data_IF_759805491067
#
_entry.id   IF_759805491067
#
_cell.length_a   1.000
_cell.length_b   1.000
_cell.length_c   1.000
_cell.angle_alpha   90.00
_cell.angle_beta   90.00
_cell.angle_gamma   90.00
#
_symmetry.space_group_name_H-M   'P 1'
#
loop_
_entity.id
_entity.type
_entity.pdbx_description
1 polymer ?
#
# COMPACT_ATOMS: atom_id res chain seq x y z
N UNK A 1 -23.62 4.35 0.30
CA UNK A 1 -23.30 4.57 -1.28
C UNK A 1 -21.80 3.20 -1.53
N UNK A 2 -21.68 2.79 -2.59
CA UNK A 2 -20.51 1.81 -2.72
C UNK A 2 -19.19 2.89 -2.76
N UNK A 3 -18.15 2.80 -2.20
CA UNK A 3 -16.93 3.18 -2.50
C UNK A 3 -16.70 3.19 -3.76
N UNK A 4 -16.67 4.71 -4.50
CA UNK A 4 -15.46 4.81 -5.79
C UNK A 4 -13.81 4.24 -5.67
N UNK A 5 -13.58 4.49 -7.23
CA UNK A 5 -11.90 3.77 -6.91
C UNK A 5 -11.57 4.93 -5.87
N UNK A 6 -11.70 6.46 -6.61
CA UNK A 6 -10.64 7.19 -5.75
C UNK A 6 -10.41 6.85 -4.29
N UNK A 7 -11.50 6.72 -3.74
CA UNK A 7 -12.09 6.39 -2.12
C UNK A 7 -11.23 5.14 -2.16
N UNK A 8 -11.80 4.33 -2.74
CA UNK A 8 -10.33 3.03 -2.59
C UNK A 8 -9.00 3.16 -2.27
N UNK A 9 -8.50 3.88 -3.95
CA UNK A 9 -7.09 4.41 -3.90
C UNK A 9 -6.37 4.79 -2.93
N UNK A 10 -7.30 5.91 -2.25
CA UNK A 10 -7.07 7.29 -1.14
C UNK A 10 -6.78 6.26 0.41
N UNK A 11 -7.94 5.28 0.64
CA UNK A 11 -7.53 4.08 1.58
C UNK A 11 -6.55 3.38 1.87
N UNK A 12 -6.18 2.45 0.30
CA UNK A 12 -5.28 2.29 0.32
C UNK A 12 -3.63 2.64 0.63
N UNK A 13 -3.74 4.60 0.07
CA UNK A 13 -2.53 5.20 0.39
C UNK A 13 -2.15 4.94 2.20
N UNK A 14 -3.54 5.89 2.74
CA UNK A 14 -3.48 5.99 3.78
C UNK A 14 -3.33 4.89 4.51
N UNK A 15 -2.77 3.65 4.02
CA UNK A 15 -2.46 2.50 4.95
C UNK A 15 -1.03 2.63 4.67
N UNK A 16 -0.31 2.95 3.98
CA UNK A 16 1.35 3.16 3.64
C UNK A 16 1.65 3.69 5.23
N UNK A 17 1.34 4.46 6.14
CA UNK A 17 1.49 5.38 6.97
C UNK A 17 1.99 4.28 7.80
N UNK A 18 1.55 3.05 8.20
CA UNK A 18 1.57 1.61 9.29
C UNK A 18 2.81 1.52 8.99
N UNK A 19 3.71 1.61 7.32
CA UNK A 19 5.29 1.56 7.61
C UNK A 19 6.03 1.99 8.85
N UNK A 20 5.98 3.24 9.14
CA UNK A 20 6.43 3.82 9.97
C UNK A 20 6.40 3.33 11.12
N UNK A 21 5.84 2.52 11.70
CA UNK A 21 5.58 1.35 12.41
C UNK A 21 6.66 0.15 12.32
N UNK A 22 7.37 0.27 11.16
CA UNK A 22 8.34 -0.96 11.41
C UNK A 22 9.40 -0.27 12.06
N UNK A 23 9.83 -1.66 12.84
CA UNK A 23 11.03 -2.34 13.56
C UNK A 23 12.61 -2.31 13.21
N UNK A 24 12.07 -2.88 12.33
CA UNK A 24 13.68 -3.50 11.68
C UNK A 24 12.98 -3.80 10.06
N UNK A 25 14.14 -4.47 9.27
CA UNK A 25 13.44 -5.00 7.76
C UNK A 25 12.33 -5.50 7.88
N UNK A 26 12.43 -6.85 8.88
CA UNK A 26 11.57 -8.41 8.73
C UNK A 26 10.34 -8.07 8.89
N UNK A 27 9.97 -6.44 10.34
CA UNK A 27 8.76 -5.80 10.06
C UNK A 27 8.14 -5.23 9.03
N UNK A 28 9.15 -4.47 8.67
CA UNK A 28 8.98 -3.63 7.61
C UNK A 28 8.20 -4.82 5.96
N UNK A 29 9.01 -5.81 5.72
CA UNK A 29 8.50 -6.65 5.11
C UNK A 29 7.23 -7.31 5.47
N UNK A 30 6.74 -7.43 6.83
CA UNK A 30 5.53 -7.55 7.01
C UNK A 30 3.96 -7.12 6.33
N UNK A 31 4.52 -6.05 6.89
CA UNK A 31 3.84 -4.45 6.76
C UNK A 31 3.61 -3.96 5.34
N UNK A 32 4.81 -4.46 4.23
CA UNK A 32 4.48 -4.68 3.09
C UNK A 32 3.46 -5.66 2.58
N UNK A 33 3.99 -6.77 3.40
CA UNK A 33 2.82 -7.62 2.88
C UNK A 33 1.41 -7.62 3.08
N UNK A 34 1.34 -6.83 4.06
CA UNK A 34 -0.12 -6.80 4.75
C UNK A 34 -1.13 -5.64 3.83
N UNK A 35 0.03 -4.35 3.10
CA UNK A 35 -0.83 -3.41 2.41
C UNK A 35 -0.93 -4.26 1.17
N UNK A 36 0.21 -4.83 0.17
CA UNK A 36 -0.09 -5.94 -0.77
C UNK A 36 -1.49 -6.49 -0.93
N UNK A 37 -1.41 -7.48 -0.03
CA UNK A 37 -3.09 -8.16 0.38
C UNK A 37 -4.01 -7.50 0.53
N UNK A 38 -4.16 -5.88 1.03
CA UNK A 38 -5.32 -4.80 1.12
C UNK A 38 -5.65 -4.50 -0.40
N UNK A 39 -4.42 -4.23 -0.51
CA UNK A 39 -4.75 -3.65 -2.18
C UNK A 39 -5.09 -4.91 -3.10
N UNK A 40 -4.72 -6.03 -3.07
CA UNK A 40 -5.49 -7.14 -3.92
C UNK A 40 -7.03 -7.19 -3.35
N UNK A 41 -7.36 -6.97 -2.44
CA UNK A 41 -8.43 -7.48 -1.99
C UNK A 41 -9.44 -6.26 -2.16
N UNK A 42 -8.81 -5.42 -2.58
CA UNK A 42 -9.75 -4.00 -3.58
C UNK A 42 -10.02 -4.23 -5.51
N UNK A 43 -9.09 -4.77 -5.19
CA UNK A 43 -9.27 -5.45 -6.86
C UNK A 43 -10.08 -6.74 -7.26
N UNK A 44 -10.18 -7.91 -6.27
CA UNK A 44 -11.19 -8.83 -6.20
C UNK A 44 -12.39 -8.17 -5.58
N UNK A 45 -12.76 -7.13 -4.52
CA UNK A 45 -13.73 -6.66 -4.72
C UNK A 45 -14.67 -6.25 -6.14
N UNK A 46 -13.71 -5.36 -6.74
CA UNK A 46 -14.35 -5.06 -8.15
C UNK A 46 -14.00 -3.49 -8.11
N UNK A 47 -13.14 -3.35 -6.84
CA UNK A 47 -13.50 -1.47 -6.25
C UNK A 47 -11.97 -0.61 -7.06
N UNK A 48 -11.19 -1.38 -7.61
CA UNK A 48 -9.98 -0.74 -8.58
C UNK A 48 -9.90 -1.90 -9.39
N UNK A 49 -9.03 -0.95 -10.75
CA UNK A 49 -8.75 -1.77 -11.91
C UNK A 49 -7.48 -2.26 -11.35
N UNK A 50 -7.03 -3.18 -12.48
CA UNK A 50 -5.41 -4.18 -12.23
C UNK A 50 -4.29 -2.37 -12.78
N UNK A 51 -4.55 -2.02 -12.84
CA UNK A 51 -3.52 -0.99 -13.32
C UNK A 51 -3.47 0.03 -12.16
N UNK A 52 -4.98 0.26 -11.13
CA UNK A 52 -4.80 0.81 -10.29
C UNK A 52 -4.33 -0.18 -9.25
N UNK A 53 -3.98 -1.13 -9.14
CA UNK A 53 -3.83 -2.31 -8.11
C UNK A 53 -2.43 -2.07 -8.50
N UNK A 54 -1.40 -1.83 -10.07
CA UNK A 54 -0.08 -1.70 -10.04
C UNK A 54 0.53 -0.39 -9.64
N UNK A 55 -0.34 0.49 -9.69
CA UNK A 55 0.10 1.89 -9.17
C UNK A 55 0.22 1.60 -7.85
N UNK A 56 -0.64 0.96 -6.79
CA UNK A 56 -0.25 1.55 -5.45
C UNK A 56 0.21 0.35 -4.72
N UNK A 57 0.92 -0.56 -5.91
CA UNK A 57 2.31 -1.42 -5.54
C UNK A 57 3.37 -0.98 -5.58
N UNK A 58 3.65 -0.10 -6.93
CA UNK A 58 4.79 0.76 -7.08
C UNK A 58 4.74 1.79 -6.27
N UNK A 59 4.00 2.63 -5.62
CA UNK A 59 3.44 3.86 -4.48
C UNK A 59 4.19 3.32 -3.03
N UNK A 60 3.77 1.75 -2.89
CA UNK A 60 4.27 1.16 -1.89
C UNK A 60 5.54 1.02 -1.69
N UNK A 61 6.17 0.07 -2.70
CA UNK A 61 7.99 0.17 -2.67
C UNK A 61 8.55 1.30 -2.45
N UNK A 62 8.04 2.46 -3.24
CA UNK A 62 8.31 3.41 -3.09
C UNK A 62 8.37 4.05 -1.54
N UNK A 63 7.51 4.05 -1.41
CA UNK A 63 7.23 4.27 0.16
C UNK A 63 8.28 3.43 1.46
N UNK A 64 8.23 2.13 0.63
CA UNK A 64 9.55 1.25 1.03
C UNK A 64 10.97 1.58 1.00
N UNK A 65 11.14 2.21 0.22
CA UNK A 65 12.22 2.23 -0.39
C UNK A 65 12.54 3.44 0.55
N UNK A 66 11.80 4.81 0.68
CA UNK A 66 12.01 5.45 1.02
C UNK A 66 12.22 5.50 3.07
N UNK A 67 11.56 4.77 3.14
CA UNK A 67 11.53 3.90 4.82
C UNK A 67 13.06 3.56 5.04
N UNK A 68 13.66 3.08 4.26
CA UNK A 68 15.15 2.10 4.07
C UNK A 68 16.22 3.67 4.06
N UNK A 69 16.10 4.18 3.26
CA UNK A 69 16.92 5.93 3.04
C UNK A 69 16.20 6.96 3.40
N UNK A 70 16.51 6.53 4.79
CA UNK A 70 15.06 7.92 5.70
C UNK A 70 15.89 9.30 5.01
N UNK A 71 17.47 9.28 5.11
CA UNK A 71 17.80 10.25 4.26
C UNK A 71 19.65 9.66 3.72
N UNK A 72 20.48 10.13 3.66
CA UNK A 72 22.48 10.27 3.36
C UNK A 72 22.23 11.88 4.30
#
# INVERSE_FOLDING_TARGET
MPIDAATAMARARDNFKYLAEAKDDAHLAKLKGGACGYNQSLLIAGLISPEQLDQLNRELDEACLAYKSPLA
#
